data_IF_967597372690
#
_entry.id   IF_967597372690
#
_cell.length_a   1.000
_cell.length_b   1.000
_cell.length_c   1.000
_cell.angle_alpha   90.00
_cell.angle_beta   90.00
_cell.angle_gamma   90.00
#
_symmetry.space_group_name_H-M   'P 1'
#
loop_
_entity.id
_entity.type
_entity.pdbx_description
1 polymer ?
#
# COMPACT_ATOMS: atom_id res chain seq x y z
N UNK A 1 -28.40 4.18 -18.03
CA UNK A 1 -27.60 4.92 -19.25
C UNK A 1 -25.71 5.63 -18.94
N UNK A 2 -24.63 5.40 -19.25
CA UNK A 2 -23.70 5.88 -18.64
C UNK A 2 -23.28 7.25 -19.62
N UNK A 3 -23.43 8.39 -18.81
CA UNK A 3 -23.71 9.75 -19.57
C UNK A 3 -22.01 9.59 -20.28
N UNK A 4 -21.63 10.04 -20.79
CA UNK A 4 -20.19 10.22 -21.16
C UNK A 4 -19.62 11.95 -21.09
N UNK A 5 -18.74 12.03 -20.76
CA UNK A 5 -18.04 13.46 -20.45
C UNK A 5 -17.66 14.76 -22.03
N UNK A 6 -17.43 15.55 -22.11
CA UNK A 6 -17.16 16.38 -23.00
C UNK A 6 -15.83 16.01 -23.90
N UNK A 7 -15.05 14.77 -23.57
CA UNK A 7 -14.16 13.77 -23.94
C UNK A 7 -14.33 12.50 -24.24
N UNK A 8 -15.84 12.09 -23.77
CA UNK A 8 -16.35 10.58 -24.41
C UNK A 8 -16.15 9.73 -23.56
N UNK A 9 -15.60 9.96 -21.87
CA UNK A 9 -15.46 9.59 -21.07
C UNK A 9 -16.37 9.22 -20.27
N UNK A 10 -16.72 8.12 -19.96
CA UNK A 10 -17.79 7.87 -18.73
C UNK A 10 -17.58 9.39 -17.76
N UNK A 11 -19.18 10.16 -18.16
CA UNK A 11 -18.97 10.80 -16.48
C UNK A 11 -19.71 10.07 -15.45
N UNK A 12 -18.69 9.72 -14.98
CA UNK A 12 -19.03 9.11 -13.64
C UNK A 12 -19.03 9.82 -12.01
N UNK A 13 -19.31 11.24 -12.28
CA UNK A 13 -19.61 11.89 -10.98
C UNK A 13 -20.20 11.63 -10.03
N UNK A 14 -21.15 10.56 -9.98
CA UNK A 14 -22.14 10.23 -9.05
C UNK A 14 -22.23 9.04 -9.14
N UNK A 15 -21.49 7.47 -9.73
CA UNK A 15 -21.71 6.41 -9.13
C UNK A 15 -21.45 5.87 -8.14
N UNK A 16 -22.79 5.34 -7.41
CA UNK A 16 -22.70 4.96 -5.96
C UNK A 16 -22.25 3.35 -5.76
N UNK A 17 -22.12 3.11 -5.14
CA UNK A 17 -21.29 1.69 -4.67
C UNK A 17 -21.96 0.25 -5.44
N UNK A 18 -23.14 0.42 -5.89
CA UNK A 18 -24.29 -0.51 -6.62
C UNK A 18 -23.77 -0.30 -8.37
N UNK A 19 -23.13 0.87 -8.75
CA UNK A 19 -22.73 0.42 -10.35
C UNK A 19 -21.33 0.26 -10.69
N UNK A 20 -20.62 0.41 -9.43
CA UNK A 20 -19.00 -0.21 -9.39
C UNK A 20 -19.02 -1.66 -8.99
N UNK A 21 -19.96 -2.51 -8.28
CA UNK A 21 -20.28 -3.55 -8.04
C UNK A 21 -20.68 -3.87 -9.46
N UNK A 22 -21.13 -3.33 -9.97
CA UNK A 22 -22.00 -3.67 -11.69
C UNK A 22 -20.17 -3.91 -12.80
N UNK A 23 -20.05 -2.67 -12.44
CA UNK A 23 -19.16 -3.06 -13.30
C UNK A 23 -17.54 -4.03 -12.98
N UNK A 24 -17.45 -4.53 -11.86
CA UNK A 24 -16.73 -5.63 -11.33
C UNK A 24 -17.58 -6.88 -11.80
N UNK A 25 -18.26 -6.92 -11.23
CA UNK A 25 -19.13 -7.87 -11.96
C UNK A 25 -19.31 -8.63 -13.28
N UNK A 26 -19.35 -7.41 -14.18
CA UNK A 26 -19.14 -7.73 -15.74
C UNK A 26 -18.14 -7.60 -15.66
N UNK A 27 -16.87 -7.33 -15.19
CA UNK A 27 -15.85 -7.65 -15.88
C UNK A 27 -15.02 -8.58 -14.92
N UNK A 28 -15.45 -9.42 -13.78
CA UNK A 28 -15.01 -10.88 -13.01
C UNK A 28 -13.85 -11.43 -13.56
N UNK A 29 -14.03 -12.20 -14.48
CA UNK A 29 -13.83 -13.12 -15.53
C UNK A 29 -12.31 -12.47 -15.89
N UNK A 30 -12.40 -11.42 -15.95
CA UNK A 30 -10.89 -10.57 -16.81
C UNK A 30 -10.02 -9.85 -15.48
N UNK A 31 -10.64 -9.74 -14.49
CA UNK A 31 -10.07 -9.46 -12.92
C UNK A 31 -9.34 -10.71 -12.58
N UNK A 32 -10.09 -12.08 -12.33
CA UNK A 32 -9.40 -13.09 -11.82
C UNK A 32 -8.71 -14.05 -13.08
N UNK A 33 -8.40 -13.10 -14.11
CA UNK A 33 -7.44 -13.83 -14.88
C UNK A 33 -6.21 -12.81 -14.63
N UNK A 34 -6.07 -11.92 -13.84
CA UNK A 34 -5.56 -11.00 -13.91
C UNK A 34 -4.81 -11.66 -12.26
N UNK A 35 -5.02 -12.44 -11.86
CA UNK A 35 -4.68 -13.01 -10.64
C UNK A 35 -4.68 -12.16 -9.32
N UNK A 36 -6.07 -11.53 -9.68
CA UNK A 36 -6.60 -10.81 -8.71
C UNK A 36 -7.51 -11.79 -7.35
N UNK A 37 -7.59 -12.41 -6.74
CA UNK A 37 -7.47 -13.61 -5.40
C UNK A 37 -8.98 -12.66 -4.69
N UNK A 38 -10.08 -13.36 -5.39
CA UNK A 38 -11.54 -12.25 -4.73
C UNK A 38 -12.25 -13.23 -3.68
N UNK A 39 -11.44 -14.35 -3.44
CA UNK A 39 -11.59 -15.40 -2.46
C UNK A 39 -10.79 -14.97 -1.11
N UNK A 40 -11.56 -14.18 -0.52
CA UNK A 40 -11.11 -14.25 0.82
C UNK A 40 -11.44 -14.64 2.37
N UNK A 41 -10.35 -15.35 3.00
CA UNK A 41 -10.52 -15.40 4.31
C UNK A 41 -10.21 -14.75 5.40
N UNK A 42 -11.00 -14.03 6.12
CA UNK A 42 -10.72 -13.22 7.26
C UNK A 42 -9.75 -13.67 8.12
N UNK A 43 -8.60 -13.64 8.77
CA UNK A 43 -7.40 -14.02 9.04
C UNK A 43 -7.55 -13.61 10.69
N UNK A 44 -7.10 -14.48 11.18
CA UNK A 44 -7.78 -14.54 13.10
C UNK A 44 -6.47 -13.52 13.76
N UNK A 45 -6.86 -12.74 14.06
CA UNK A 45 -6.58 -11.69 14.58
C UNK A 45 -5.85 -11.70 16.28
N UNK A 46 -4.53 -11.63 16.57
CA UNK A 46 -3.82 -12.10 18.15
C UNK A 46 -4.96 -11.11 19.01
N UNK A 47 -4.98 -12.13 19.99
CA UNK A 47 -5.80 -11.39 21.52
C UNK A 47 -5.41 -10.13 21.58
N UNK A 48 -4.02 -9.88 21.80
CA UNK A 48 -3.63 -8.69 22.05
C UNK A 48 -3.87 -7.43 21.21
N UNK A 49 -4.32 -7.56 19.90
CA UNK A 49 -5.08 -7.03 19.61
C UNK A 49 -6.17 -6.85 18.56
N UNK A 50 -7.30 -7.90 19.49
CA UNK A 50 -8.45 -7.90 19.61
C UNK A 50 -9.57 -7.19 20.17
N UNK A 51 -8.99 -5.89 20.34
CA UNK A 51 -9.90 -4.81 20.32
C UNK A 51 -9.64 -3.69 19.57
N UNK A 52 -8.71 -4.07 18.51
CA UNK A 52 -8.66 -2.91 17.67
C UNK A 52 -9.80 -2.70 16.80
N UNK A 53 -10.31 -1.69 16.42
CA UNK A 53 -11.57 -2.03 15.57
C UNK A 53 -11.03 -0.96 14.10
N UNK A 54 -10.31 -2.31 13.40
CA UNK A 54 -9.77 -2.41 12.55
C UNK A 54 -10.60 -1.46 10.94
N UNK A 55 -11.43 -1.80 10.62
CA UNK A 55 -12.33 -1.57 9.60
C UNK A 55 -12.61 0.40 10.19
N UNK A 56 -12.84 0.63 10.95
CA UNK A 56 -12.31 2.39 11.45
C UNK A 56 -11.04 3.13 11.60
N UNK A 57 -10.21 2.38 10.96
CA UNK A 57 -8.67 2.58 10.95
C UNK A 57 -8.95 4.12 9.69
N UNK A 58 -8.68 3.73 8.82
CA UNK A 58 -8.50 4.27 7.89
C UNK A 58 -10.19 4.20 7.16
N UNK A 59 -10.37 5.46 6.19
CA UNK A 59 -11.72 5.90 5.42
C UNK A 59 -11.37 4.93 4.07
N UNK A 60 -12.50 5.21 3.18
CA UNK A 60 -12.53 4.22 2.28
C UNK A 60 -11.60 4.82 1.29
N UNK A 61 -10.87 4.06 0.16
CA UNK A 61 -10.39 4.53 -0.56
C UNK A 61 -10.76 5.45 -1.90
N UNK A 62 -10.34 6.03 -2.58
CA UNK A 62 -10.66 6.65 -3.55
C UNK A 62 -11.31 5.93 -4.40
N UNK A 63 -13.04 6.19 -5.36
CA UNK A 63 -13.89 5.31 -6.31
C UNK A 63 -12.68 4.98 -7.14
N UNK A 64 -12.64 3.78 -7.55
CA UNK A 64 -11.81 3.42 -8.89
C UNK A 64 -11.97 4.41 -10.27
N UNK A 65 -13.41 4.51 -10.15
CA UNK A 65 -13.47 5.56 -11.46
C UNK A 65 -13.51 7.14 -11.14
N UNK A 66 -12.99 7.46 -9.95
CA UNK A 66 -13.18 9.11 -9.65
C UNK A 66 -11.96 9.68 -10.20
N UNK A 67 -12.27 11.33 -10.43
CA UNK A 67 -11.54 11.65 -10.64
C UNK A 67 -9.77 11.56 -9.82
N UNK A 68 -10.46 11.13 -8.49
CA UNK A 68 -8.94 11.27 -8.07
C UNK A 68 -7.87 10.38 -8.64
N UNK A 69 -8.78 9.27 -8.52
CA UNK A 69 -7.78 7.69 -9.15
C UNK A 69 -7.75 7.89 -10.31
N UNK A 70 -8.31 8.63 -11.75
CA UNK A 70 -7.97 8.56 -12.77
C UNK A 70 -6.52 9.57 -12.86
N UNK A 71 -6.52 10.41 -11.98
CA UNK A 71 -5.50 11.31 -11.81
C UNK A 71 -4.35 10.67 -11.27
N UNK A 72 -4.77 10.06 -10.61
CA UNK A 72 -3.52 8.56 -10.06
C UNK A 72 -2.64 7.59 -10.94
N UNK A 73 -3.60 7.16 -11.68
CA UNK A 73 -3.41 6.49 -12.98
C UNK A 73 -2.42 7.18 -13.92
N UNK A 74 -2.83 8.17 -14.14
CA UNK A 74 -2.10 9.43 -15.07
C UNK A 74 -0.33 9.31 -14.52
N UNK A 75 -0.52 10.01 -13.18
CA UNK A 75 0.69 10.10 -12.43
C UNK A 75 1.61 8.56 -12.43
N UNK A 76 1.36 7.23 -12.50
CA UNK A 76 1.43 6.19 -12.36
C UNK A 76 1.95 5.75 -13.52
N UNK A 77 1.29 5.77 -14.89
CA UNK A 77 1.61 5.48 -16.21
C UNK A 77 3.17 6.65 -16.55
N UNK A 78 2.67 8.12 -15.63
CA UNK A 78 3.98 9.05 -16.55
C UNK A 78 4.78 8.35 -15.61
N UNK A 79 5.45 7.95 -14.32
CA UNK A 79 6.29 7.43 -13.68
C UNK A 79 6.88 5.84 -13.98
N UNK A 80 5.89 5.15 -14.41
CA UNK A 80 6.02 3.73 -14.65
C UNK A 80 6.98 3.89 -16.12
N UNK A 81 6.50 5.15 -17.25
CA UNK A 81 7.11 4.88 -18.30
C UNK A 81 8.80 5.65 -18.54
N UNK A 82 8.53 6.68 -17.39
CA UNK A 82 10.07 7.41 -17.48
C UNK A 82 11.31 7.18 -16.48
N UNK A 83 10.70 5.72 -15.86
CA UNK A 83 11.77 4.95 -15.06
C UNK A 83 13.40 5.02 -15.74
N UNK A 84 14.01 5.64 -14.50
CA UNK A 84 15.54 5.49 -14.99
C UNK A 84 16.16 4.17 -14.33
N UNK A 85 17.36 3.28 -14.74
CA UNK A 85 17.63 2.48 -14.14
C UNK A 85 18.46 2.50 -12.98
N UNK A 86 17.99 3.51 -11.95
CA UNK A 86 18.53 3.63 -10.75
C UNK A 86 17.36 3.37 -10.10
N UNK A 87 15.81 3.96 -10.81
CA UNK A 87 14.31 3.58 -10.09
C UNK A 87 14.19 2.57 -10.05
N UNK A 88 14.91 1.58 -11.01
CA UNK A 88 14.72 -0.07 -11.25
C UNK A 88 15.36 -0.79 -9.82
N UNK A 89 16.41 -0.11 -10.16
CA UNK A 89 17.43 -1.01 -9.17
C UNK A 89 16.53 -0.31 -7.33
N UNK A 90 15.93 1.05 -7.14
CA UNK A 90 15.54 0.91 -5.83
C UNK A 90 14.37 0.43 -6.07
N UNK A 91 13.37 -0.01 -6.88
CA UNK A 91 12.85 -1.05 -6.81
C UNK A 91 12.65 -2.91 -6.66
N UNK A 92 13.77 -3.18 -6.56
CA UNK A 92 14.20 -4.64 -6.78
C UNK A 92 14.59 -4.40 -5.33
N UNK A 93 15.43 -3.27 -4.73
CA UNK A 93 15.98 -3.56 -3.65
C UNK A 93 15.00 -3.15 -2.74
N UNK A 94 13.67 -2.74 -2.97
CA UNK A 94 12.99 -2.40 -1.76
C UNK A 94 12.28 -3.60 -1.79
N UNK A 95 11.75 -4.76 -2.82
CA UNK A 95 11.25 -5.55 -2.69
C UNK A 95 12.05 -6.79 -2.08
N UNK A 96 13.43 -6.89 -2.33
CA UNK A 96 13.89 -7.98 -1.85
C UNK A 96 14.40 -7.81 -0.30
N UNK A 97 14.80 -6.79 0.45
CA UNK A 97 14.81 -6.22 1.57
C UNK A 97 14.72 -5.18 1.99
N UNK A 98 13.50 -4.88 2.49
CA UNK A 98 12.95 -3.44 3.71
C UNK A 98 13.73 -3.39 4.78
N UNK A 99 14.43 -4.43 5.68
CA UNK A 99 15.73 -3.77 6.43
C UNK A 99 16.72 -3.45 6.08
N UNK A 100 17.20 -3.71 5.60
CA UNK A 100 18.74 -3.10 4.99
C UNK A 100 18.95 -1.79 5.00
N UNK A 101 18.09 -0.95 4.60
CA UNK A 101 18.08 0.57 4.89
C UNK A 101 17.77 1.24 6.23
N UNK A 102 17.05 0.56 7.11
CA UNK A 102 17.04 0.88 8.38
C UNK A 102 18.29 0.77 8.95
N UNK A 103 18.80 -0.60 8.95
CA UNK A 103 20.12 -1.47 9.80
C UNK A 103 21.40 -0.74 8.98
N UNK A 104 21.82 -0.08 7.98
CA UNK A 104 22.64 0.91 7.56
C UNK A 104 22.56 2.21 8.19
N UNK A 105 21.28 2.63 8.69
CA UNK A 105 21.16 3.82 9.37
C UNK A 105 21.55 3.39 10.80
N UNK A 106 20.89 2.49 11.52
CA UNK A 106 21.27 2.03 12.54
C UNK A 106 23.13 2.07 12.95
N UNK A 107 23.55 1.35 12.31
CA UNK A 107 24.61 1.49 11.94
C UNK A 107 25.41 2.10 12.03
N UNK A 108 25.01 3.39 11.46
CA UNK A 108 25.56 5.04 10.92
C UNK A 108 25.88 6.00 12.34
N UNK A 109 25.04 5.42 13.29
CA UNK A 109 24.12 5.69 14.44
C UNK A 109 25.02 5.13 15.33
N UNK A 110 25.50 3.99 15.33
CA UNK A 110 26.26 2.97 16.35
C UNK A 110 25.26 2.52 16.96
N UNK A 111 23.87 1.81 16.88
CA UNK A 111 23.25 1.46 17.37
C UNK A 111 22.63 0.06 16.83
N UNK A 112 22.54 -0.69 17.54
CA UNK A 112 21.64 -2.11 17.46
C UNK A 112 20.44 -1.84 16.60
N UNK A 113 20.53 -2.84 15.53
CA UNK A 113 18.73 -2.67 14.78
C UNK A 113 18.05 -3.95 15.31
N UNK A 114 16.64 -3.77 16.18
CA UNK A 114 16.12 -4.15 17.05
C UNK A 114 14.92 -5.38 16.14
N UNK A 115 15.55 -6.13 15.33
CA UNK A 115 14.81 -6.87 14.06
C UNK A 115 14.03 -7.67 14.88
N UNK A 116 14.80 -8.71 15.80
CA UNK A 116 13.42 -9.52 16.53
C UNK A 116 11.79 -8.54 16.91
N UNK A 117 12.22 -7.41 17.61
CA UNK A 117 10.70 -6.68 17.94
C UNK A 117 10.36 -6.30 17.33
N UNK A 118 10.64 -5.64 15.82
CA UNK A 118 10.09 -5.46 14.72
C UNK A 118 9.10 -6.87 14.23
N UNK A 119 10.00 -7.80 14.31
CA UNK A 119 9.34 -8.89 13.72
C UNK A 119 8.13 -9.59 14.31
N UNK A 120 8.06 -9.09 15.67
CA UNK A 120 7.28 -9.58 16.86
C UNK A 120 6.04 -8.40 17.01
N UNK A 121 6.25 -7.09 16.62
CA UNK A 121 5.53 -5.82 16.28
C UNK A 121 4.89 -6.37 15.39
N UNK A 122 5.92 -6.73 13.99
CA UNK A 122 4.42 -6.63 12.24
C UNK A 122 3.97 -7.75 12.34
N UNK A 123 4.25 -9.03 12.56
CA UNK A 123 3.59 -10.58 13.05
C UNK A 123 2.24 -10.42 13.68
N UNK A 124 2.47 -9.12 14.76
CA UNK A 124 1.26 -9.05 15.17
C UNK A 124 -0.26 -8.21 14.40
N UNK A 125 0.70 -7.31 13.91
CA UNK A 125 -0.37 -6.33 13.13
C UNK A 125 -0.69 -6.54 11.64
N UNK A 126 0.16 -8.13 11.21
CA UNK A 126 -0.23 -8.41 9.81
C UNK A 126 -1.54 -8.91 9.52
N UNK A 127 -1.71 -9.43 10.77
CA UNK A 127 -3.12 -10.35 9.78
C UNK A 127 -4.70 -9.47 9.84
N UNK A 128 -4.24 -7.93 10.75
CA UNK A 128 -4.78 -6.99 10.78
C UNK A 128 -5.07 -6.11 9.22
N UNK A 129 -4.01 -6.08 8.97
CA UNK A 129 -3.44 -5.76 7.36
C UNK A 129 -3.84 -6.33 6.49
N UNK A 130 -3.76 -7.27 6.32
CA UNK A 130 -4.42 -9.04 5.57
C UNK A 130 -5.62 -8.28 5.56
N UNK A 131 -6.99 -8.40 6.35
CA UNK A 131 -7.82 -7.86 6.68
C UNK A 131 -8.62 -6.87 5.89
N UNK A 132 -7.82 -6.10 6.35
CA UNK A 132 -8.25 -4.57 5.73
C UNK A 132 -7.78 -4.75 4.76
N UNK A 133 -7.06 -4.97 4.16
CA UNK A 133 -6.54 -5.21 2.08
C UNK A 133 -7.61 -5.93 1.70
N UNK A 134 -8.37 -7.23 2.18
CA UNK A 134 -9.42 -7.38 1.45
C UNK A 134 -11.04 -7.17 1.72
N UNK A 135 -10.74 -6.52 2.87
CA UNK A 135 -12.47 -5.54 3.47
C UNK A 135 -12.59 -4.09 2.32
N UNK A 136 -11.46 -3.53 1.80
CA UNK A 136 -11.35 -2.74 0.85
C UNK A 136 -10.97 -3.05 -0.71
N UNK A 137 -10.83 -4.42 -0.92
CA UNK A 137 -10.40 -4.98 -1.90
C UNK A 137 -10.37 -4.19 -3.15
N UNK A 138 -9.46 -3.18 -3.10
CA UNK A 138 -9.01 -2.20 -3.82
C UNK A 138 -8.21 -2.69 -5.35
N UNK A 139 -8.58 -2.42 -6.35
CA UNK A 139 -7.72 -3.47 -7.54
C UNK A 139 -6.51 -2.58 -7.89
N UNK A 140 -5.33 -3.15 -8.03
CA UNK A 140 -4.07 -2.79 -8.06
C UNK A 140 -4.16 -1.84 -9.50
N UNK A 141 -3.42 -1.14 -9.30
CA UNK A 141 -3.21 -0.03 -10.52
C UNK A 141 -3.19 -0.44 -12.16
N UNK A 142 -2.67 -1.58 -12.37
CA UNK A 142 -2.28 -1.92 -13.80
C UNK A 142 -3.71 -2.81 -14.23
N UNK A 143 -4.24 -3.51 -12.92
CA UNK A 143 -5.64 -4.24 -13.38
C UNK A 143 -6.70 -2.95 -13.73
N UNK A 144 -6.80 -1.97 -12.87
CA UNK A 144 -7.93 -1.14 -13.29
C UNK A 144 -6.98 0.05 -14.09
N UNK A 145 -6.28 0.24 -14.98
CA UNK A 145 -5.81 0.65 -15.86
C UNK A 145 -5.73 0.17 -17.48
N UNK A 146 -5.83 -1.14 -17.46
CA UNK A 146 -6.47 -1.76 -18.61
C UNK A 146 -7.71 -1.57 -19.15
N UNK A 147 -8.41 -1.19 -17.99
CA UNK A 147 -10.53 -1.24 -18.81
C UNK A 147 -10.17 0.51 -18.85
N UNK A 148 -9.54 1.56 -18.76
CA UNK A 148 -9.20 2.97 -19.27
C UNK A 148 -8.31 2.89 -20.09
N UNK A 149 -7.86 1.75 -20.64
CA UNK A 149 -6.77 2.19 -21.76
C UNK A 149 -5.80 3.03 -21.66
N UNK A 150 -5.02 3.05 -20.30
CA UNK A 150 -4.45 3.61 -19.92
C UNK A 150 -3.29 2.44 -19.54
N UNK A 151 -1.64 2.59 -20.18
CA UNK A 151 -0.90 1.44 -20.00
C UNK A 151 0.35 2.26 -18.74
N UNK A 152 0.11 1.04 -17.20
CA UNK A 152 0.70 1.05 -16.63
C UNK A 152 1.68 -0.13 -16.95
N UNK A 153 3.27 0.30 -16.40
CA UNK A 153 4.00 -0.70 -17.03
C UNK A 153 4.75 -1.27 -15.75
N UNK A 154 4.23 -2.45 -15.15
CA UNK A 154 4.51 -2.72 -14.18
C UNK A 154 5.62 -3.84 -13.84
N UNK A 155 6.93 -3.59 -13.03
CA UNK A 155 7.50 -4.79 -12.48
C UNK A 155 7.21 -6.02 -11.82
N UNK A 156 6.76 -7.10 -12.49
CA UNK A 156 6.70 -7.98 -12.33
C UNK A 156 7.27 -8.38 -10.65
N UNK A 157 6.74 -8.72 -9.46
CA UNK A 157 8.00 -9.75 -8.10
C UNK A 157 6.46 -10.20 -7.85
N UNK A 158 7.20 -11.19 -6.45
CA UNK A 158 6.57 -11.84 -6.16
C UNK A 158 5.43 -11.88 -4.90
N UNK A 159 5.04 -10.28 -4.67
CA UNK A 159 5.00 -9.54 -3.23
C UNK A 159 3.64 -8.81 -3.61
N UNK A 160 2.76 -8.76 -4.92
CA UNK A 160 1.91 -7.91 -5.26
C UNK A 160 0.51 -8.90 -5.68
N UNK A 161 0.21 -9.95 -4.91
CA UNK A 161 -0.87 -11.10 -5.20
C UNK A 161 -1.88 -10.62 -4.13
N UNK A 162 -1.81 -9.29 -3.53
CA UNK A 162 -3.23 -8.84 -2.78
C UNK A 162 -4.06 -7.29 -3.23
N UNK A 163 -5.02 -6.95 -2.61
CA UNK A 163 -5.52 -5.92 -2.36
C UNK A 163 -4.42 -4.96 -2.58
N UNK A 164 -4.82 -3.69 -3.76
CA UNK A 164 -3.88 -2.27 -3.14
C UNK A 164 -3.66 -1.89 -2.22
N UNK A 165 -5.21 -1.43 -1.15
CA UNK A 165 -5.18 -0.78 -0.19
C UNK A 165 -5.45 -1.58 1.34
N UNK A 166 -4.31 -0.97 2.35
CA UNK A 166 -3.00 -0.09 2.11
C UNK A 166 -2.36 -0.74 1.74
N UNK A 167 -1.19 0.21 0.95
CA UNK A 167 0.50 -0.77 0.50
C UNK A 167 1.11 -1.27 1.77
N UNK A 168 0.67 -3.02 1.50
CA UNK A 168 1.64 -3.68 2.58
C UNK A 168 3.35 -2.98 3.29
N UNK A 169 4.14 -2.70 1.68
CA UNK A 169 5.60 -2.46 1.85
C UNK A 169 5.64 -1.29 2.30
N UNK A 170 4.86 -0.27 2.45
CA UNK A 170 4.94 1.44 3.14
C UNK A 170 4.46 0.92 4.54
N UNK A 171 3.43 0.07 5.06
CA UNK A 171 3.20 -0.33 6.47
C UNK A 171 4.12 -0.85 6.96
N UNK A 172 5.22 -1.52 6.36
CA UNK A 172 6.30 -2.06 7.54
C UNK A 172 7.17 -0.99 7.60
N UNK A 173 7.42 -0.23 6.37
CA UNK A 173 8.25 0.74 6.33
C UNK A 173 8.16 1.89 8.14
N UNK A 174 7.07 1.85 7.21
CA UNK A 174 6.22 3.33 8.76
C UNK A 174 6.42 2.73 9.85
N UNK A 175 6.05 1.38 10.00
CA UNK A 175 6.42 0.61 10.89
C UNK A 175 7.59 0.77 12.08
N UNK A 176 8.52 0.28 10.80
CA UNK A 176 10.26 0.04 11.51
C UNK A 176 10.47 1.58 11.79
N UNK A 177 10.62 2.34 11.29
CA UNK A 177 10.51 4.46 11.38
C UNK A 177 9.71 4.62 13.00
N UNK A 178 8.94 3.97 13.18
CA UNK A 178 8.05 4.06 14.27
C UNK A 178 8.63 4.17 15.36
N UNK A 179 9.23 2.60 15.18
CA UNK A 179 10.01 1.70 16.46
C UNK A 179 11.34 2.44 16.82
N UNK A 180 12.06 2.76 16.03
CA UNK A 180 13.37 3.40 16.00
C UNK A 180 13.26 4.44 16.31
N UNK A 181 12.17 5.22 15.97
CA UNK A 181 12.40 6.83 16.88
C UNK A 181 12.28 6.30 18.37
N UNK A 182 11.11 5.73 18.79
CA UNK A 182 10.48 5.35 19.55
C UNK A 182 11.65 4.70 20.82
N UNK A 183 12.15 4.09 20.02
CA UNK A 183 13.50 3.27 21.07
C UNK A 183 14.82 3.96 20.98
N UNK A 184 15.10 5.20 19.66
CA UNK A 184 16.47 5.74 19.55
C UNK A 184 16.34 7.42 18.95
N UNK A 185 15.64 8.19 20.24
CA UNK A 185 15.86 9.59 20.55
C UNK A 185 16.71 10.32 19.25
N UNK A 186 17.91 9.81 19.16
CA UNK A 186 19.11 10.39 18.81
C UNK A 186 18.83 10.21 17.25
N UNK A 187 18.46 9.20 16.50
CA UNK A 187 17.86 9.04 15.29
C UNK A 187 17.16 10.01 14.86
N UNK A 188 18.01 11.10 13.33
CA UNK A 188 16.76 12.06 12.66
C UNK A 188 15.87 11.83 12.16
N UNK A 189 14.83 12.29 12.39
CA UNK A 189 13.46 11.71 11.71
C UNK A 189 13.58 12.04 10.21
N UNK A 190 13.90 12.95 9.73
CA UNK A 190 14.40 13.27 8.29
C UNK A 190 14.68 11.96 7.59
N UNK A 191 15.76 11.37 8.14
CA UNK A 191 16.42 10.21 7.51
C UNK A 191 15.41 9.25 7.75
N UNK A 192 14.47 9.13 8.87
CA UNK A 192 13.64 7.64 9.19
C UNK A 192 12.64 8.12 7.68
N UNK A 193 12.14 8.82 8.22
CA UNK A 193 11.13 10.01 6.81
C UNK A 193 11.80 9.39 5.20
N UNK A 194 12.75 9.42 5.10
CA UNK A 194 13.35 9.23 4.19
C UNK A 194 13.10 8.10 3.37
N UNK A 195 13.49 6.85 4.13
CA UNK A 195 13.53 5.54 3.79
C UNK A 195 11.98 5.56 3.42
N UNK A 196 10.93 5.68 4.52
CA UNK A 196 9.65 5.37 4.27
C UNK A 196 9.26 5.81 3.07
N UNK A 197 9.38 7.11 2.27
CA UNK A 197 9.42 7.55 1.51
C UNK A 197 9.95 7.35 0.08
N UNK A 198 11.02 6.40 0.19
CA UNK A 198 11.64 5.59 -0.61
C UNK A 198 11.08 4.55 -0.94
N UNK A 199 10.57 4.06 0.35
CA UNK A 199 9.49 2.87 0.16
C UNK A 199 8.64 2.80 -0.90
N UNK A 200 7.43 4.19 -0.50
CA UNK A 200 6.46 4.91 -1.04
C UNK A 200 6.96 4.65 -2.71
N UNK A 201 7.32 5.17 -2.61
CA UNK A 201 8.33 6.16 -4.12
C UNK A 201 8.37 4.66 -5.13
N UNK A 202 9.46 3.54 -4.98
CA UNK A 202 9.81 2.68 -5.38
C UNK A 202 8.13 1.85 -5.39
N UNK A 203 7.06 1.28 -4.68
CA UNK A 203 5.86 1.17 -4.66
C UNK A 203 5.40 1.60 -5.94
N UNK A 204 5.13 2.91 -5.88
CA UNK A 204 4.66 3.47 -7.20
C UNK A 204 5.71 3.47 -8.45
N UNK A 205 7.11 3.06 -8.53
CA UNK A 205 7.81 3.40 -9.90
C UNK A 205 7.45 1.64 -10.23
N UNK A 206 6.78 0.59 -9.21
CA UNK A 206 6.87 -0.49 -9.63
C UNK A 206 5.28 -0.78 -10.33
N UNK A 207 4.86 0.45 -10.34
CA UNK A 207 3.01 0.18 -10.60
C UNK A 207 2.26 -0.95 -9.73
N UNK A 208 2.26 -0.67 -8.82
CA UNK A 208 1.67 -1.54 -8.17
C UNK A 208 0.97 -1.12 -6.97
N UNK A 209 1.22 0.24 -6.61
CA UNK A 209 0.21 0.84 -5.47
C UNK A 209 -0.02 2.35 -6.48
N UNK A 210 -1.51 2.95 -5.71
CA UNK A 210 -1.59 4.26 -5.73
C UNK A 210 -0.97 5.05 -4.86
N UNK A 211 -0.69 6.54 -4.79
CA UNK A 211 -0.34 7.63 -4.37
C UNK A 211 -1.15 7.32 -2.61
N UNK A 212 -2.54 7.05 -3.00
CA UNK A 212 -3.00 7.25 -1.64
C UNK A 212 -3.26 5.89 -0.78
N UNK A 213 -2.73 4.62 -1.79
CA UNK A 213 -2.08 3.31 -1.00
C UNK A 213 -1.33 3.73 -0.03
N UNK A 214 -0.14 4.70 -0.57
CA UNK A 214 0.69 5.02 0.57
C UNK A 214 0.47 5.87 1.92
N UNK A 215 -0.58 6.82 1.17
CA UNK A 215 -0.71 7.88 2.55
C UNK A 215 -1.74 7.10 3.49
N UNK A 216 -2.87 6.11 3.43
CA UNK A 216 -3.25 5.43 4.30
C UNK A 216 -2.15 4.77 5.24
N UNK A 217 -1.32 3.78 4.05
CA UNK A 217 -0.67 3.38 4.88
C UNK A 217 0.60 4.22 6.25
N UNK A 218 0.64 5.56 5.99
CA UNK A 218 1.13 6.09 6.76
C UNK A 218 0.35 6.22 8.00
N UNK A 219 -1.08 6.59 7.74
CA UNK A 219 -2.07 6.97 8.73
C UNK A 219 -2.40 5.21 9.30
N UNK A 220 -2.38 3.92 9.20
CA UNK A 220 -2.64 2.77 9.61
C UNK A 220 -1.45 2.51 10.40
N UNK A 221 -0.20 2.54 9.84
CA UNK A 221 0.80 2.10 10.67
C UNK A 221 0.97 3.09 11.95
N UNK A 222 0.76 4.51 11.85
CA UNK A 222 1.13 5.27 13.00
C UNK A 222 0.01 5.02 13.89
N UNK A 223 -1.29 5.16 13.58
CA UNK A 223 -2.51 4.49 14.62
C UNK A 223 -1.87 3.12 15.46
N UNK A 224 -1.68 1.80 14.25
CA UNK A 224 -1.94 0.65 15.18
C UNK A 224 -0.22 0.94 16.14
N UNK A 225 0.53 1.02 15.58
CA UNK A 225 1.91 1.45 16.50
C UNK A 225 1.25 2.09 18.12
N UNK A 226 1.00 3.42 18.19
CA UNK A 226 0.25 3.93 18.89
C UNK A 226 -0.90 3.24 20.19
N UNK A 227 -1.56 2.19 19.44
CA UNK A 227 -2.18 1.21 19.99
C UNK A 227 -0.99 0.23 20.66
N UNK A 228 -0.53 -0.51 20.03
CA UNK A 228 0.12 -1.22 20.51
C UNK A 228 1.42 -1.02 21.37
N UNK A 229 2.07 -0.05 21.10
CA UNK A 229 3.73 0.48 21.45
C UNK A 229 3.82 0.30 23.16
N UNK A 230 2.62 0.19 24.13
CA UNK A 230 2.83 -0.01 25.15
C UNK A 230 3.20 -1.63 25.50
N UNK A 231 2.63 -2.75 24.56
CA UNK A 231 2.49 -3.74 25.11
C UNK A 231 3.68 -4.54 24.73
N UNK A 232 4.59 -4.19 23.66
CA UNK A 232 5.97 -4.05 22.76
C UNK A 232 7.13 -3.56 23.94
N UNK A 233 6.52 -2.85 25.02
CA UNK A 233 8.30 -2.19 25.46
C UNK A 233 9.02 -2.95 26.78
#
# INVERSE_FOLDING_TARGET
MITLDLNGRPDIGHVGRGNMDLILYLHKDKLDSLGYDTIYLEQPIPDIAKNINWRQILNDPPNNLSRITLKELEILANLTKNRTPKDIELVHSIDQDMDTPFELLCTNYGIEYPKTHIEEFYHTIRPILQNTKAYYNRPRPAQLAKYLGIKIDTIITETHHSAAYPSGHTVYSKLVSLILKNKYNQIDQYKLDNIVNQTAKARMLQGVHYPSDNEASMVFSTYLFNKLKRVFQ
#
